data_IF_939476078464
#
_entry.id   IF_939476078464
#
_cell.length_a   1.000
_cell.length_b   1.000
_cell.length_c   1.000
_cell.angle_alpha   90.00
_cell.angle_beta   90.00
_cell.angle_gamma   90.00
#
_symmetry.space_group_name_H-M   'P 1'
#
loop_
_entity.id
_entity.type
_entity.pdbx_description
1 polymer ?
#
# COMPACT_ATOMS: atom_id res chain seq x y z
N UNK A 1 -8.03 -19.77 -31.49
CA UNK A 1 -8.92 -19.02 -30.50
C UNK A 1 -9.39 -19.94 -28.99
N UNK A 2 -9.38 -21.02 -28.93
CA UNK A 2 -9.46 -21.62 -27.71
C UNK A 2 -8.21 -22.04 -26.81
N UNK A 3 -7.55 -22.44 -27.16
CA UNK A 3 -5.98 -22.60 -26.80
C UNK A 3 -5.25 -20.99 -26.39
N UNK A 4 -5.68 -19.82 -26.92
CA UNK A 4 -5.63 -18.96 -26.36
C UNK A 4 -5.89 -18.03 -25.08
N UNK A 5 -7.56 -18.85 -25.09
CA UNK A 5 -8.44 -18.50 -24.16
C UNK A 5 -7.97 -19.52 -22.44
N UNK A 6 -7.71 -20.85 -23.03
CA UNK A 6 -7.16 -21.58 -21.70
C UNK A 6 -5.97 -21.32 -21.67
N UNK A 7 -5.08 -20.74 -21.95
CA UNK A 7 -3.53 -20.05 -21.54
C UNK A 7 -3.09 -18.80 -20.67
N UNK A 8 -4.42 -18.23 -21.16
CA UNK A 8 -4.74 -16.87 -20.73
C UNK A 8 -5.48 -17.24 -19.14
N UNK A 9 -6.53 -18.19 -19.14
CA UNK A 9 -6.65 -18.47 -17.92
C UNK A 9 -5.77 -19.39 -16.97
N UNK A 10 -4.91 -20.10 -17.20
CA UNK A 10 -4.16 -20.57 -16.26
C UNK A 10 -3.12 -19.56 -16.17
N UNK A 11 -2.83 -18.70 -16.69
CA UNK A 11 -1.67 -17.38 -16.54
C UNK A 11 -2.55 -16.63 -15.21
N UNK A 12 -3.98 -16.26 -15.47
CA UNK A 12 -4.13 -15.62 -14.33
C UNK A 12 -4.64 -16.10 -13.23
N UNK A 13 -4.95 -17.90 -13.10
CA UNK A 13 -4.87 -18.32 -12.03
C UNK A 13 -3.40 -18.29 -11.52
N UNK A 14 -2.69 -18.68 -11.94
CA UNK A 14 -1.07 -18.65 -11.66
C UNK A 14 -0.98 -17.08 -10.80
N UNK A 15 -1.26 -16.51 -11.31
CA UNK A 15 -1.08 -15.09 -10.87
C UNK A 15 -1.80 -15.01 -9.56
N UNK A 16 -3.10 -15.57 -10.00
CA UNK A 16 -3.73 -15.01 -8.80
C UNK A 16 -3.67 -15.91 -7.39
N UNK A 17 -2.97 -17.08 -7.55
CA UNK A 17 -2.66 -18.07 -6.32
C UNK A 17 -1.06 -17.45 -5.88
N UNK A 18 -0.16 -16.61 -6.98
CA UNK A 18 0.79 -16.09 -5.96
C UNK A 18 0.37 -14.93 -5.69
N UNK A 19 -0.53 -14.01 -5.80
CA UNK A 19 -0.91 -13.24 -4.95
C UNK A 19 -1.33 -13.97 -3.65
N UNK A 20 -2.32 -14.10 -3.77
CA UNK A 20 -2.94 -14.93 -2.22
C UNK A 20 -1.94 -15.56 -1.42
N UNK A 21 -0.68 -16.13 -2.21
CA UNK A 21 0.15 -16.91 -1.33
C UNK A 21 0.82 -15.41 -0.62
N UNK A 22 1.43 -14.36 -1.36
CA UNK A 22 1.81 -12.77 -0.39
C UNK A 22 1.24 -12.77 0.40
N UNK A 23 0.15 -12.56 0.58
CA UNK A 23 -1.16 -11.56 1.50
C UNK A 23 -1.19 -12.86 2.27
N UNK A 24 -1.19 -14.07 2.26
CA UNK A 24 -1.21 -14.75 3.68
C UNK A 24 0.30 -14.82 4.35
N UNK A 25 1.42 -14.47 3.38
CA UNK A 25 2.80 -14.27 3.74
C UNK A 25 3.12 -12.91 4.86
N UNK A 26 2.36 -11.85 4.20
CA UNK A 26 2.18 -10.48 5.22
C UNK A 26 1.42 -11.11 6.56
N UNK A 27 0.57 -11.43 6.30
CA UNK A 27 -0.21 -11.75 7.44
C UNK A 27 0.65 -12.33 8.08
N UNK A 28 0.75 -13.23 7.90
CA UNK A 28 1.73 -14.39 8.74
C UNK A 28 2.57 -13.27 9.79
N UNK A 29 3.59 -12.61 8.84
CA UNK A 29 4.51 -11.36 9.40
C UNK A 29 4.10 -10.34 10.33
N UNK A 30 2.54 -10.02 9.93
CA UNK A 30 2.16 -8.85 10.51
C UNK A 30 2.11 -9.39 11.96
N UNK A 31 1.42 -10.60 12.16
CA UNK A 31 0.98 -11.29 13.42
C UNK A 31 2.31 -11.39 14.18
N UNK A 32 3.47 -12.22 13.62
CA UNK A 32 4.94 -12.31 14.37
C UNK A 32 5.56 -11.25 14.90
N UNK A 33 5.59 -9.83 13.97
CA UNK A 33 6.05 -8.74 14.46
C UNK A 33 5.30 -7.97 15.40
N UNK A 34 3.64 -7.95 15.84
CA UNK A 34 3.18 -8.00 16.57
C UNK A 34 3.07 -8.83 17.66
N UNK A 35 2.84 -10.10 17.90
CA UNK A 35 2.95 -10.55 18.83
C UNK A 35 4.27 -11.38 19.37
N UNK A 36 5.48 -11.33 18.77
CA UNK A 36 6.54 -11.49 19.29
C UNK A 36 7.25 -10.40 19.40
N UNK A 37 7.65 -9.84 18.48
CA UNK A 37 8.96 -8.60 18.84
C UNK A 37 8.13 -7.67 19.67
N UNK A 38 6.98 -7.17 19.15
CA UNK A 38 6.48 -6.13 20.10
C UNK A 38 6.26 -6.08 21.30
N UNK A 39 5.72 -7.21 21.93
CA UNK A 39 5.78 -7.68 23.07
C UNK A 39 7.48 -8.39 24.08
N UNK A 40 8.31 -8.21 23.43
CA UNK A 40 9.68 -8.86 23.61
C UNK A 40 10.19 -7.19 24.09
N UNK A 41 9.70 -6.27 23.01
CA UNK A 41 10.18 -4.87 23.46
C UNK A 41 9.51 -4.34 24.67
N UNK A 42 7.96 -4.89 24.84
CA UNK A 42 7.43 -5.02 26.40
C UNK A 42 7.86 -5.57 27.27
N UNK A 43 8.24 -6.57 27.17
CA UNK A 43 8.93 -6.87 27.88
C UNK A 43 10.27 -6.51 28.60
N UNK A 44 11.38 -5.95 27.75
CA UNK A 44 12.35 -5.64 28.01
C UNK A 44 12.21 -4.68 28.89
N UNK A 45 11.27 -3.20 27.94
CA UNK A 45 11.19 -1.96 28.74
C UNK A 45 10.11 -2.32 30.02
N UNK A 46 9.78 -3.30 30.28
CA UNK A 46 9.68 -3.50 31.77
C UNK A 46 10.83 -3.92 32.89
N UNK A 47 11.67 -4.76 32.34
CA UNK A 47 12.99 -5.02 33.07
C UNK A 47 13.28 -4.06 33.47
N UNK A 48 13.51 -2.74 32.26
CA UNK A 48 14.51 -1.54 32.43
C UNK A 48 13.66 -0.73 33.40
N UNK A 49 12.39 -0.49 33.43
CA UNK A 49 11.68 0.25 34.47
C UNK A 49 12.39 -0.22 35.84
N UNK A 50 12.25 -1.19 36.20
CA UNK A 50 12.88 -2.23 37.28
C UNK A 50 14.26 -1.78 37.97
N UNK A 51 15.03 -1.22 36.94
CA UNK A 51 16.54 -0.95 37.29
C UNK A 51 16.77 0.31 38.26
N UNK A 52 17.68 0.61 38.99
CA UNK A 52 17.36 1.32 39.99
C UNK A 52 17.68 3.08 39.12
N UNK A 53 16.68 3.97 39.53
CA UNK A 53 16.49 5.44 39.41
C UNK A 53 17.56 6.09 39.06
N UNK A 54 18.70 5.97 39.51
CA UNK A 54 20.03 6.19 39.44
C UNK A 54 21.10 6.00 38.22
N UNK A 55 20.54 5.16 37.03
CA UNK A 55 21.13 4.47 35.96
C UNK A 55 20.76 6.08 34.70
N UNK A 56 21.76 6.40 35.08
CA UNK A 56 21.35 7.98 33.40
C UNK A 56 21.47 7.36 32.14
N UNK A 57 21.06 6.29 31.90
CA UNK A 57 21.26 5.85 30.36
C UNK A 57 19.58 5.22 30.77
N UNK A 58 18.63 5.61 31.47
CA UNK A 58 16.96 4.63 32.11
C UNK A 58 16.19 4.91 31.05
N UNK A 59 16.53 6.34 31.06
CA UNK A 59 14.97 7.27 30.40
C UNK A 59 15.65 7.63 28.89
N UNK A 60 16.70 6.88 28.60
CA UNK A 60 16.96 7.44 27.05
C UNK A 60 16.79 5.94 26.51
N UNK A 61 16.92 5.04 27.21
CA UNK A 61 16.90 3.56 26.95
C UNK A 61 15.31 3.52 26.24
N UNK A 62 14.52 3.97 27.86
CA UNK A 62 13.04 3.13 27.91
C UNK A 62 12.21 4.67 26.44
N UNK A 63 13.09 5.60 26.06
CA UNK A 63 12.52 6.16 24.75
C UNK A 63 13.20 5.41 23.69
N UNK A 64 14.23 4.89 23.51
CA UNK A 64 14.79 4.33 22.38
C UNK A 64 14.01 3.15 22.11
N UNK A 65 13.33 2.32 23.26
CA UNK A 65 12.70 0.86 23.15
C UNK A 65 10.84 1.32 23.07
N UNK A 66 10.39 2.46 22.98
CA UNK A 66 9.28 3.13 22.61
C UNK A 66 8.91 3.30 21.46
N UNK A 67 10.14 4.08 20.92
CA UNK A 67 10.65 4.16 19.52
C UNK A 67 10.52 2.91 18.59
N UNK A 68 11.31 2.17 19.06
CA UNK A 68 11.71 1.16 18.37
C UNK A 68 9.99 0.16 17.89
N UNK A 69 9.24 0.46 19.15
CA UNK A 69 8.11 -0.69 19.59
C UNK A 69 7.23 -0.04 18.95
N UNK A 70 7.14 1.46 18.41
CA UNK A 70 6.15 2.16 18.03
C UNK A 70 6.54 1.83 15.99
N UNK A 71 7.63 1.89 15.69
CA UNK A 71 8.11 1.45 14.46
C UNK A 71 7.47 -0.02 13.87
N UNK A 72 8.05 -0.86 14.55
CA UNK A 72 7.44 -2.30 14.56
C UNK A 72 5.89 -2.06 14.82
N UNK A 73 4.98 -1.57 14.85
CA UNK A 73 3.83 -1.72 15.46
C UNK A 73 3.36 -0.89 13.91
N UNK A 74 3.94 0.24 13.19
CA UNK A 74 3.43 0.53 12.20
C UNK A 74 3.47 -0.36 11.05
N UNK A 75 4.82 -0.70 11.04
CA UNK A 75 5.32 -2.04 9.89
C UNK A 75 4.10 -3.01 9.96
N UNK A 76 3.83 -3.58 10.69
CA UNK A 76 2.34 -4.76 11.22
C UNK A 76 1.36 -3.84 11.09
N UNK A 77 1.21 -3.27 10.93
CA UNK A 77 -0.14 -2.48 10.58
C UNK A 77 -0.53 -1.93 9.21
N UNK A 78 0.65 -1.94 8.65
CA UNK A 78 1.12 -1.84 7.31
C UNK A 78 0.80 -3.02 6.49
N UNK A 79 1.19 -4.24 7.21
CA UNK A 79 0.98 -5.84 6.31
C UNK A 79 -0.16 -5.99 6.57
N UNK A 80 -0.81 -5.60 7.79
CA UNK A 80 -2.11 -6.15 7.87
C UNK A 80 -3.65 -6.05 6.52
N UNK A 81 -4.63 -6.35 6.50
CA UNK A 81 -5.14 -6.33 5.68
C UNK A 81 -6.15 -5.43 6.13
N UNK A 82 -6.55 -4.40 5.45
CA UNK A 82 -7.63 -3.82 5.65
C UNK A 82 -9.01 -4.37 5.79
N UNK A 83 -9.81 -4.36 7.02
CA UNK A 83 -11.18 -4.86 7.41
C UNK A 83 -12.70 -3.93 6.54
N UNK A 84 -12.28 -4.24 5.02
CA UNK A 84 -13.56 -3.05 4.09
C UNK A 84 -14.89 -3.54 5.14
N UNK A 85 -15.53 -4.46 5.69
CA UNK A 85 -16.69 -4.69 6.57
C UNK A 85 -17.28 -3.50 7.27
N UNK A 86 -16.32 -2.41 7.64
CA UNK A 86 -16.62 -1.14 8.37
C UNK A 86 -16.00 -0.11 7.95
N UNK A 87 -15.48 -0.01 6.82
CA UNK A 87 -14.23 0.99 6.42
C UNK A 87 -14.75 1.21 5.08
N UNK A 88 -15.24 2.17 4.45
CA UNK A 88 -14.62 2.31 2.81
C UNK A 88 -13.23 2.84 2.88
N UNK A 89 -13.18 2.32 1.24
CA UNK A 89 -12.07 2.24 0.19
C UNK A 89 -11.40 3.89 0.61
N UNK A 90 -11.87 5.03 0.48
CA UNK A 90 -11.60 6.25 0.68
C UNK A 90 -11.52 6.56 1.82
N UNK A 91 -12.17 6.00 2.72
CA UNK A 91 -11.76 6.43 4.10
C UNK A 91 -10.61 5.74 4.30
N UNK A 92 -9.95 4.02 4.11
CA UNK A 92 -8.98 3.68 4.50
C UNK A 92 -8.06 4.00 4.11
N UNK A 93 -7.88 4.54 2.36
CA UNK A 93 -7.08 5.33 1.68
C UNK A 93 -6.23 6.55 2.52
N UNK A 94 -7.42 7.98 2.86
CA UNK A 94 -7.30 8.41 3.67
C UNK A 94 -6.53 8.57 4.95
N UNK A 95 -7.02 7.57 5.78
CA UNK A 95 -6.06 7.29 6.75
C UNK A 95 -4.75 6.56 6.89
N UNK A 96 -4.82 6.26 5.53
CA UNK A 96 -3.31 5.40 5.19
C UNK A 96 -2.22 6.99 5.04
N UNK A 97 -2.68 7.81 4.51
CA UNK A 97 -1.97 8.97 3.46
C UNK A 97 -2.03 9.58 4.60
N UNK A 98 -2.87 10.22 5.96
CA UNK A 98 -2.88 10.86 7.16
C UNK A 98 -1.40 10.15 7.51
N UNK A 99 -0.91 9.09 7.85
CA UNK A 99 0.06 8.29 8.88
C UNK A 99 1.32 8.06 8.12
N UNK A 100 1.36 8.28 6.67
CA UNK A 100 2.46 8.62 5.80
C UNK A 100 3.18 9.65 6.52
N UNK A 101 4.57 9.05 6.51
CA UNK A 101 5.65 9.81 6.76
C UNK A 101 6.53 9.99 5.32
N UNK A 102 6.07 11.74 5.04
CA UNK A 102 6.50 11.94 4.02
C UNK A 102 8.06 13.03 4.08
N UNK A 103 8.98 13.15 3.08
CA UNK A 103 10.07 13.67 3.41
C UNK A 103 9.51 15.65 2.86
N UNK A 104 10.21 16.58 4.41
CA UNK A 104 8.99 17.46 4.51
C UNK A 104 9.80 18.56 3.06
N UNK A 105 10.08 18.24 1.73
CA UNK A 105 10.31 18.62 0.58
C UNK A 105 9.03 17.76 -0.47
N UNK A 106 8.47 17.43 0.34
CA UNK A 106 7.05 16.43 -0.33
C UNK A 106 5.92 17.33 0.10
N UNK A 107 5.28 17.59 -1.00
CA UNK A 107 4.02 17.76 -0.70
C UNK A 107 3.03 16.70 -1.42
N UNK A 108 2.19 16.09 -0.70
CA UNK A 108 0.99 14.89 -1.38
C UNK A 108 -0.28 15.28 -0.88
N UNK A 109 -1.05 15.39 -2.12
CA UNK A 109 -2.52 16.42 -2.19
C UNK A 109 -3.77 14.85 -2.18
N UNK A 110 -4.36 14.44 -1.45
CA UNK A 110 -5.69 13.33 -1.87
C UNK A 110 -6.92 14.26 -2.50
N UNK A 111 -7.34 13.68 -3.11
CA UNK A 111 -8.74 13.87 -3.57
C UNK A 111 -9.63 12.97 -4.08
N UNK A 112 -10.97 12.85 -3.33
CA UNK A 112 -11.85 11.82 -3.63
C UNK A 112 -12.96 12.41 -4.29
N UNK A 113 -13.80 11.72 -5.23
CA UNK A 113 -15.13 12.31 -5.62
C UNK A 113 -15.62 11.22 -5.99
N UNK A 114 -17.35 11.35 -5.94
CA UNK A 114 -18.16 9.88 -6.45
C UNK A 114 -19.62 10.82 -7.06
N UNK A 115 -19.77 10.28 -8.09
CA UNK A 115 -20.85 10.62 -8.96
C UNK A 115 -22.29 9.25 -8.97
N UNK A 116 -22.94 9.63 -8.46
CA UNK A 116 -24.35 8.66 -8.11
C UNK A 116 -24.30 7.53 -7.88
N UNK A 117 -22.77 6.99 -7.20
CA UNK A 117 -22.19 6.00 -6.37
C UNK A 117 -21.99 5.89 -5.04
N UNK A 118 -22.03 5.38 -4.35
CA UNK A 118 -21.82 4.92 -2.96
C UNK A 118 -20.53 3.83 -2.44
N UNK A 119 -19.27 4.88 -1.83
CA UNK A 119 -18.05 3.92 -1.72
C UNK A 119 -18.45 2.89 -1.05
N UNK A 120 -19.39 2.91 0.00
CA UNK A 120 -19.41 1.31 0.48
C UNK A 120 -19.94 0.30 -0.99
N UNK A 121 -20.38 0.21 -2.21
CA UNK A 121 -20.65 -0.25 -2.98
C UNK A 121 -19.45 -1.01 -3.63
N UNK A 122 -18.16 -0.09 -3.57
CA UNK A 122 -17.38 -1.07 -3.72
C UNK A 122 -17.19 -2.49 -3.46
N UNK A 123 -17.05 -3.30 -4.19
CA UNK A 123 -16.52 -4.91 -3.91
C UNK A 123 -15.51 -5.07 -2.78
N UNK A 124 -15.37 -5.64 -1.64
CA UNK A 124 -14.41 -5.79 -0.88
C UNK A 124 -12.98 -6.05 -1.30
N UNK A 125 -13.35 -7.13 -2.03
CA UNK A 125 -12.35 -7.73 -3.05
C UNK A 125 -11.28 -6.48 -3.80
N UNK A 126 -12.32 -5.57 -4.31
CA UNK A 126 -11.86 -4.68 -5.23
C UNK A 126 -10.87 -3.45 -4.78
N UNK A 127 -12.03 -2.89 -3.46
CA UNK A 127 -11.11 -2.05 -2.49
C UNK A 127 -10.05 -2.58 -2.37
N UNK A 128 -9.78 -4.08 -1.50
CA UNK A 128 -8.77 -4.54 -0.94
C UNK A 128 -7.59 -4.73 -2.34
N UNK A 129 -7.69 -4.95 -3.40
CA UNK A 129 -6.74 -4.50 -4.39
C UNK A 129 -6.46 -3.50 -4.62
N UNK A 130 -6.91 -2.59 -5.06
CA UNK A 130 -6.82 -0.57 -5.24
C UNK A 130 -5.90 -0.28 -4.06
N UNK A 131 -6.16 -0.54 -2.76
CA UNK A 131 -5.46 -0.46 -1.62
C UNK A 131 -4.06 -0.51 -1.76
N UNK A 132 -3.81 -2.21 -1.98
CA UNK A 132 -2.59 -3.14 -2.40
C UNK A 132 -1.72 -2.23 -3.30
N UNK A 133 -2.44 -1.64 -4.70
CA UNK A 133 -1.96 -0.91 -5.89
C UNK A 133 -1.38 0.51 -5.25
N UNK A 134 -1.98 0.74 -4.44
CA UNK A 134 -1.83 2.12 -3.89
C UNK A 134 -0.57 2.47 -2.95
N UNK A 135 -0.62 1.14 -2.08
CA UNK A 135 0.70 1.42 -1.45
C UNK A 135 1.63 1.13 -2.15
N UNK A 136 1.85 0.20 -2.92
CA UNK A 136 2.93 -0.37 -3.88
C UNK A 136 3.44 1.25 -4.75
N UNK A 137 2.30 1.81 -5.11
CA UNK A 137 2.99 3.03 -5.81
C UNK A 137 3.40 3.84 -5.21
N UNK A 138 2.78 4.40 -4.05
CA UNK A 138 3.39 5.26 -3.09
C UNK A 138 5.07 4.88 -2.65
N UNK A 139 4.77 3.97 -2.12
CA UNK A 139 6.20 3.56 -1.93
C UNK A 139 7.20 3.51 -2.96
N UNK A 140 6.75 2.81 -3.85
CA UNK A 140 7.41 3.01 -4.87
C UNK A 140 8.29 4.73 -5.20
N UNK A 141 6.73 5.37 -5.50
CA UNK A 141 7.05 6.79 -5.16
C UNK A 141 8.42 7.85 -4.31
N UNK A 142 7.91 7.18 -2.94
CA UNK A 142 8.44 7.90 -1.83
C UNK A 142 10.32 7.04 -1.89
N UNK A 143 10.49 5.59 -2.69
CA UNK A 143 11.76 5.44 -2.14
C UNK A 143 12.59 5.83 -3.78
N UNK A 144 11.89 5.69 -4.66
CA UNK A 144 13.07 5.84 -6.12
C UNK A 144 12.90 7.49 -6.88
N UNK A 145 11.61 7.56 -6.62
CA UNK A 145 10.88 9.07 -7.27
C UNK A 145 11.87 10.90 -7.39
N UNK A 146 12.21 10.77 -6.02
CA UNK A 146 12.90 11.95 -5.90
C UNK A 146 11.77 12.89 -6.05
N UNK A 147 10.40 12.70 -6.19
CA UNK A 147 9.51 13.97 -6.13
C UNK A 147 9.31 15.16 -5.18
N UNK A 148 8.84 15.90 -5.54
CA UNK A 148 8.71 17.06 -4.34
C UNK A 148 7.09 17.39 -4.20
N UNK A 149 6.29 16.79 -5.49
CA UNK A 149 4.64 17.04 -5.40
C UNK A 149 4.07 15.41 -5.86
N UNK A 150 3.24 15.33 -5.26
CA UNK A 150 2.28 13.95 -5.43
C UNK A 150 0.72 14.05 -5.29
N UNK A 151 0.00 13.67 -6.55
CA UNK A 151 -1.37 14.28 -5.93
C UNK A 151 -2.12 12.74 -6.75
N UNK A 152 -3.00 12.60 -5.69
CA UNK A 152 -3.62 11.50 -5.40
C UNK A 152 -5.12 11.70 -5.74
N UNK A 153 -5.93 10.74 -7.02
CA UNK A 153 -6.96 11.38 -7.22
C UNK A 153 -8.07 9.99 -6.87
N UNK A 154 -8.65 9.93 -6.39
CA UNK A 154 -10.04 8.41 -6.37
C UNK A 154 -11.07 9.12 -6.51
N UNK A 155 -11.58 8.47 -8.15
CA UNK A 155 -13.15 8.67 -8.41
C UNK A 155 -13.71 7.65 -8.38
N UNK A 156 -15.29 7.92 -8.44
CA UNK A 156 -16.33 6.46 -8.20
C UNK A 156 -17.41 6.84 -9.32
N UNK A 157 -17.65 6.22 -10.27
CA UNK A 157 -19.31 6.10 -10.65
C UNK A 157 -20.57 5.27 -10.65
N UNK A 158 -20.84 4.81 -11.07
CA UNK A 158 -21.54 3.10 -10.90
C UNK A 158 -21.18 2.59 -12.13
N UNK A 159 -20.18 2.90 -13.04
CA UNK A 159 -19.85 2.08 -13.75
C UNK A 159 -18.16 1.68 -14.06
N UNK A 160 -17.72 2.47 -12.90
CA UNK A 160 -16.20 2.85 -13.14
C UNK A 160 -15.56 3.06 -11.66
N UNK A 161 -14.60 2.45 -11.75
CA UNK A 161 -13.99 2.91 -10.22
C UNK A 161 -12.20 3.43 -10.69
N UNK A 162 -11.75 4.66 -10.73
CA UNK A 162 -10.38 5.34 -11.12
C UNK A 162 -10.00 5.60 -9.72
N UNK A 163 -8.55 5.46 -10.37
CA UNK A 163 -6.73 5.79 -8.88
C UNK A 163 -6.34 6.59 -10.22
N UNK A 164 -5.89 7.50 -9.78
CA UNK A 164 -4.80 8.13 -10.35
C UNK A 164 -3.86 8.80 -9.60
N UNK A 165 -2.87 8.74 -10.01
CA UNK A 165 -1.11 9.10 -8.97
C UNK A 165 -0.92 9.91 -10.54
N UNK A 166 -0.29 11.13 -9.36
CA UNK A 166 0.73 11.72 -10.21
C UNK A 166 1.70 12.26 -9.83
N UNK A 167 2.80 12.30 -10.35
CA UNK A 167 4.55 12.72 -9.02
C UNK A 167 5.13 13.39 -10.81
N UNK A 168 5.27 14.61 -10.02
CA UNK A 168 6.93 15.37 -10.34
C UNK A 168 8.17 14.75 -10.45
N UNK A 169 8.39 13.35 -10.12
CA UNK A 169 10.14 12.61 -10.01
C UNK A 169 10.62 12.61 -11.56
N UNK A 170 11.38 11.39 -11.02
CA UNK A 170 12.09 10.86 -12.12
C UNK A 170 11.20 9.80 -12.40
N UNK A 171 10.72 9.84 -13.72
CA UNK A 171 10.38 8.22 -14.28
C UNK A 171 10.93 7.12 -14.22
N UNK A 172 9.90 6.53 -13.36
CA UNK A 172 10.61 4.84 -13.58
C UNK A 172 11.10 4.54 -14.31
N UNK A 173 12.25 4.22 -14.95
CA UNK A 173 12.66 3.71 -16.42
C UNK A 173 12.41 2.45 -16.87
N UNK A 174 12.30 1.81 -18.01
CA UNK A 174 12.13 0.24 -18.17
C UNK A 174 13.79 -0.22 -17.98
N UNK A 175 14.71 0.70 -17.74
CA UNK A 175 15.92 0.17 -17.54
C UNK A 175 16.06 -0.97 -16.76
N UNK A 176 16.29 -2.34 -17.17
CA UNK A 176 16.70 -3.84 -16.69
C UNK A 176 17.49 -4.03 -15.21
N UNK A 177 17.00 -3.00 -14.08
CA UNK A 177 17.82 -3.34 -13.10
C UNK A 177 16.73 -3.75 -12.50
N UNK A 178 16.63 -4.69 -11.72
CA UNK A 178 15.46 -6.31 -11.35
C UNK A 178 14.67 -5.44 -10.10
N UNK A 179 14.88 -3.86 -9.58
CA UNK A 179 14.24 -3.62 -8.70
C UNK A 179 12.98 -2.84 -8.80
N UNK A 180 12.99 -2.25 -10.17
CA UNK A 180 11.79 -1.43 -11.08
C UNK A 180 10.27 -2.59 -11.61
N UNK A 181 11.11 -3.56 -12.13
CA UNK A 181 10.46 -4.76 -12.55
C UNK A 181 9.24 -6.18 -11.90
N UNK A 182 9.43 -5.70 -10.58
CA UNK A 182 8.69 -7.15 -9.73
C UNK A 182 7.91 -5.97 -9.58
N UNK A 183 7.38 -4.98 -8.41
CA UNK A 183 6.54 -4.33 -7.97
C UNK A 183 6.02 -4.01 -9.06
N UNK A 184 5.82 -3.64 -10.23
CA UNK A 184 5.07 -2.79 -11.34
C UNK A 184 4.02 -3.88 -11.89
N UNK A 185 4.91 -5.18 -11.74
CA UNK A 185 4.54 -6.17 -12.94
C UNK A 185 3.37 -6.83 -11.82
N UNK A 186 3.53 -7.24 -10.06
CA UNK A 186 2.89 -7.11 -9.23
C UNK A 186 1.59 -6.15 -9.12
N UNK A 187 1.84 -4.95 -9.60
CA UNK A 187 0.39 -4.05 -9.31
C UNK A 187 -0.85 -4.73 -10.67
N UNK A 188 0.06 -4.44 -11.71
CA UNK A 188 -0.78 -4.66 -13.50
C UNK A 188 -1.48 -6.04 -13.00
N UNK A 189 -0.65 -7.74 -12.48
CA UNK A 189 -1.17 -8.72 -12.32
C UNK A 189 -2.92 -8.35 -11.29
N UNK A 190 -2.08 -7.65 -10.09
CA UNK A 190 -3.71 -7.14 -9.04
C UNK A 190 -4.51 -6.75 -9.73
N UNK A 191 -4.38 -5.61 -10.65
CA UNK A 191 -5.20 -4.37 -11.58
C UNK A 191 -6.09 -5.77 -12.45
N UNK A 192 -5.51 -6.37 -12.95
CA UNK A 192 -6.20 -7.51 -14.01
C UNK A 192 -6.81 -8.44 -13.08
N UNK A 193 -6.65 -9.05 -11.80
CA UNK A 193 -7.25 -9.66 -10.97
C UNK A 193 -8.70 -9.65 -10.60
N UNK A 194 -8.89 -8.10 -10.91
CA UNK A 194 -9.98 -7.46 -10.33
C UNK A 194 -10.74 -7.21 -11.65
N UNK A 195 -10.34 -7.54 -12.50
CA UNK A 195 -11.06 -7.01 -14.14
C UNK A 195 -10.94 -5.69 -14.91
N UNK A 196 -9.38 -5.10 -14.10
CA UNK A 196 -9.24 -3.41 -14.18
C UNK A 196 -7.91 -3.81 -15.18
N UNK A 197 -7.72 -2.06 -15.79
CA UNK A 197 -6.76 -1.76 -15.74
C UNK A 197 -5.28 -0.61 -15.23
N UNK A 198 -4.37 -1.11 -15.45
CA UNK A 198 -3.22 -0.26 -14.97
C UNK A 198 -2.41 0.62 -16.21
N UNK A 199 -2.11 1.32 -16.58
CA UNK A 199 -1.61 1.90 -17.43
C UNK A 199 -0.43 3.42 -16.48
N UNK A 200 0.41 3.17 -17.28
CA UNK A 200 1.82 4.03 -17.23
C UNK A 200 2.23 5.14 -18.04
N UNK A 201 2.01 6.11 -17.96
CA UNK A 201 2.52 6.84 -18.92
C UNK A 201 3.32 8.72 -17.96
N UNK A 202 3.98 9.05 -18.92
CA UNK A 202 4.92 10.01 -18.52
C UNK A 202 4.65 11.46 -19.91
N UNK A 203 4.32 12.32 -19.58
CA UNK A 203 4.60 13.46 -20.18
C UNK A 203 5.42 14.66 -19.40
N UNK A 204 6.50 14.85 -20.26
CA UNK A 204 7.47 15.90 -19.41
C UNK A 204 8.35 15.32 -18.29
N UNK A 205 7.66 16.19 -17.65
CA UNK A 205 8.51 15.82 -16.35
C UNK A 205 7.63 14.81 -14.59
N UNK A 206 6.15 14.92 -15.38
CA UNK A 206 4.84 14.46 -14.91
C UNK A 206 4.84 12.49 -15.08
N UNK A 207 5.17 11.94 -14.03
CA UNK A 207 4.65 10.69 -14.44
C UNK A 207 3.29 10.26 -13.73
N UNK A 208 2.68 9.33 -14.75
CA UNK A 208 1.01 9.45 -14.31
C UNK A 208 0.70 7.98 -14.03
N UNK A 209 0.37 7.27 -13.06
CA UNK A 209 -0.26 6.00 -12.82
C UNK A 209 -1.88 5.78 -13.00
N UNK A 210 -2.75 5.41 -14.11
CA UNK A 210 -3.91 5.69 -14.01
C UNK A 210 -4.49 3.56 -14.18
N UNK A 211 -5.23 3.50 -12.80
CA UNK A 211 -6.10 2.06 -12.59
C UNK A 211 -7.17 2.54 -12.59
N UNK A 212 -8.00 2.27 -13.72
CA UNK A 212 -9.23 1.99 -14.15
C UNK A 212 -10.20 0.54 -14.36
N UNK A 213 -11.33 0.32 -13.42
CA UNK A 213 -11.92 -1.30 -12.55
C UNK A 213 -13.48 -0.51 -12.93
N UNK A 214 -13.64 -1.31 -14.36
CA UNK A 214 -14.97 -1.59 -14.59
C UNK A 214 -15.49 -1.87 -13.27
N UNK A 215 -17.17 -1.27 -12.86
CA UNK A 215 -18.29 -1.47 -11.95
C UNK A 215 -19.13 -2.19 -12.28
N UNK A 216 -19.87 -3.01 -11.72
CA UNK A 216 -21.61 -3.37 -11.96
C UNK A 216 -22.65 -2.93 -10.58
N UNK A 217 -22.35 -1.50 -10.17
CA UNK A 217 -22.89 -1.07 -8.88
C UNK A 217 -24.50 -0.65 -9.05
#
# INVERSE_FOLDING_TARGET
>A
FRQKRVKKEEELKLAKSYIDGLERERTRLAKELHDGVCNDLLGIGMQVQCMPPSAESKHELLDLLEQVRGEVRCISHELMPPKFQYVTLAETIEAYIERLVIPASMQLAFSKENDHAEWGQVPEQTAYEVYRILQELLSNILKHSEATEVNINLSLSKELLVLLITDNGKPFSDSGTAMGGIGLNTTQERAKAIGGSLSVNCKGSIQQFQLEIPLSL
#
